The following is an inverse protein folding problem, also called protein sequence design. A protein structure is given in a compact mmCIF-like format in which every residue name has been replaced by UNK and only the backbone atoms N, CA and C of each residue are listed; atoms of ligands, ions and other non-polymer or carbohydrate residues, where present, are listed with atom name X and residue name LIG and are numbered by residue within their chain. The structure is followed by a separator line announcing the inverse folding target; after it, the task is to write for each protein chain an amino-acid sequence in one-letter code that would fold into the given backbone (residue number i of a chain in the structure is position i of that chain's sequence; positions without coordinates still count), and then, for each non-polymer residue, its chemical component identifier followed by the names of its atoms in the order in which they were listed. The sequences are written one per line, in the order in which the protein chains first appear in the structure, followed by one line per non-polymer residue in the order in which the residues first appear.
data_IF_531493643540
#
_entry.id   IF_531493643540
#
_cell.length_a   1.000
_cell.length_b   1.000
_cell.length_c   1.000
_cell.angle_alpha   90.00
_cell.angle_beta   90.00
_cell.angle_gamma   90.00
#
_symmetry.space_group_name_H-M   'P 1'
#
loop_
_entity.id
_entity.type
_entity.pdbx_description
1 polymer ?
#
# COMPACT_ATOMS: atom_id res chain seq x y z
N UNK A 1 -5.24 15.87 -5.35
CA UNK A 1 -5.89 14.89 -5.22
C UNK A 1 -7.19 15.25 -6.97
N UNK A 2 -6.61 14.10 -7.43
CA UNK A 2 -7.80 13.69 -8.99
C UNK A 2 -7.79 12.07 -9.20
N UNK A 3 -6.92 11.21 -8.32
CA UNK A 3 -7.29 9.89 -9.05
C UNK A 3 -7.89 9.36 -8.23
N UNK A 4 -8.94 8.12 -8.42
CA UNK A 4 -9.95 7.21 -7.56
C UNK A 4 -9.31 6.06 -7.11
N UNK A 5 -8.24 5.71 -8.15
CA UNK A 5 -7.05 4.68 -8.17
C UNK A 5 -5.64 4.88 -8.19
N UNK A 6 -4.84 4.61 -7.84
CA UNK A 6 -3.31 4.30 -7.79
C UNK A 6 -2.66 3.22 -7.29
N UNK A 7 -2.04 2.69 -8.60
CA UNK A 7 -0.98 1.87 -8.84
C UNK A 7 0.19 1.96 -8.62
N UNK A 8 0.54 1.42 -7.75
CA UNK A 8 1.93 1.24 -7.23
C UNK A 8 2.97 0.03 -7.53
N UNK A 9 3.07 -0.12 -8.91
CA UNK A 9 3.59 -1.81 -9.15
C UNK A 9 4.84 -1.54 -9.47
N UNK A 10 5.65 -0.91 -8.32
CA UNK A 10 7.21 -0.95 -7.86
C UNK A 10 7.71 -1.79 -6.86
N UNK A 11 7.67 -2.81 -6.39
CA UNK A 11 7.31 -4.16 -5.11
C UNK A 11 8.43 -3.85 -4.63
N UNK A 12 9.43 -3.47 -4.74
CA UNK A 12 10.93 -2.64 -4.20
C UNK A 12 11.02 -1.85 -3.49
N UNK A 13 10.07 -0.47 -3.96
CA UNK A 13 10.22 0.87 -3.48
C UNK A 13 9.01 1.51 -3.69
N UNK A 14 7.90 0.25 -3.78
CA UNK A 14 7.07 1.55 -3.61
C UNK A 14 6.66 2.25 -1.90
N UNK A 15 7.19 1.51 -1.67
CA UNK A 15 6.85 2.73 -0.21
C UNK A 15 7.65 4.16 -0.40
N UNK A 16 8.80 4.12 -0.66
CA UNK A 16 9.03 5.43 -0.95
C UNK A 16 8.23 6.68 -1.72
N UNK A 17 7.51 6.37 -2.27
CA UNK A 17 6.24 6.81 -3.04
C UNK A 17 4.85 7.20 -3.07
N UNK A 18 4.59 6.83 -1.60
CA UNK A 18 3.41 7.00 -0.56
C UNK A 18 3.31 8.27 -0.58
N UNK A 19 3.96 9.12 -0.45
CA UNK A 19 3.86 10.62 -0.12
C UNK A 19 3.49 10.92 -1.53
N UNK A 20 4.04 10.82 -2.40
CA UNK A 20 3.21 11.52 -3.88
C UNK A 20 1.86 10.27 -4.12
N UNK A 21 1.85 9.15 -3.55
CA UNK A 21 0.22 8.36 -3.96
C UNK A 21 -0.62 8.95 -3.28
N UNK A 22 -0.76 9.44 -2.07
CA UNK A 22 -1.52 10.45 -1.39
C UNK A 22 -1.59 11.73 -1.47
N UNK A 23 -0.86 12.14 -2.17
CA UNK A 23 -1.03 13.51 -3.06
C UNK A 23 -2.06 13.64 -3.76
N UNK A 24 -2.17 12.44 -4.82
CA UNK A 24 -2.70 12.34 -6.01
C UNK A 24 -4.01 11.39 -5.85
N UNK A 25 -3.93 10.51 -4.86
CA UNK A 25 -5.46 9.64 -4.21
C UNK A 25 -6.45 10.52 -4.03
N UNK A 26 -7.52 10.55 -4.48
CA UNK A 26 -8.89 11.42 -4.15
C UNK A 26 -9.32 10.80 -2.69
N UNK A 27 -9.84 11.51 -1.97
CA UNK A 27 -10.96 11.08 -0.39
C UNK A 27 -11.63 10.15 -1.11
N UNK A 28 -11.42 8.63 -0.22
CA UNK A 28 -12.23 7.54 -0.69
C UNK A 28 -11.58 6.31 -1.22
N UNK A 29 -10.47 7.17 -2.29
CA UNK A 29 -9.59 6.22 -3.66
C UNK A 29 -8.83 5.65 -2.83
N UNK A 30 -8.34 4.35 -3.91
CA UNK A 30 -7.92 3.24 -3.63
C UNK A 30 -6.68 3.06 -3.73
N UNK A 31 -5.65 2.75 -3.05
CA UNK A 31 -4.03 2.42 -3.86
C UNK A 31 -3.81 1.41 -3.59
N UNK A 32 -3.41 0.59 -4.97
CA UNK A 32 -3.20 -0.83 -5.23
C UNK A 32 -1.49 -0.83 -4.72
N UNK A 33 -1.38 -1.45 -3.50
CA UNK A 33 -0.05 -1.29 -3.06
C UNK A 33 0.66 -2.62 -3.35
N UNK A 34 1.58 -2.55 -4.13
CA UNK A 34 2.83 -3.80 -4.67
C UNK A 34 3.84 -3.84 -3.74
N UNK A 35 4.46 -5.15 -2.97
CA UNK A 35 5.85 -5.46 -2.49
C UNK A 35 5.91 -6.26 -2.50
N UNK A 36 7.36 -6.62 -1.98
CA UNK A 36 8.35 -7.97 -1.61
C UNK A 36 8.24 -8.25 -0.24
N UNK A 37 7.77 -9.00 0.44
CA UNK A 37 7.86 -9.52 2.16
C UNK A 37 8.26 -10.51 2.18
N UNK A 38 8.83 -10.66 3.55
CA UNK A 38 9.14 -11.66 4.00
C UNK A 38 8.27 -12.85 4.23
N UNK A 39 8.26 -14.27 4.43
CA UNK A 39 7.19 -14.70 4.84
C UNK A 39 5.98 -15.04 6.27
N UNK A 40 7.25 -14.35 6.94
CA UNK A 40 6.59 -13.84 8.52
C UNK A 40 6.42 -12.14 8.96
N UNK A 41 6.76 -11.99 7.72
CA UNK A 41 5.64 -10.54 7.73
C UNK A 41 5.37 -10.25 6.39
N UNK A 42 4.02 -10.53 5.80
CA UNK A 42 3.37 -10.62 4.48
C UNK A 42 2.79 -9.28 4.09
N UNK A 43 2.42 -8.89 5.43
CA UNK A 43 1.26 -7.76 5.31
C UNK A 43 0.91 -6.68 6.28
N UNK A 44 1.48 -6.91 7.63
CA UNK A 44 1.32 -6.25 8.73
C UNK A 44 2.27 -4.87 8.58
N UNK A 45 3.81 -5.45 8.81
CA UNK A 45 4.35 -4.44 8.17
C UNK A 45 4.62 -3.66 6.96
N UNK A 46 3.63 -4.19 6.00
CA UNK A 46 3.13 -3.19 5.09
C UNK A 46 2.33 -2.47 5.04
N UNK A 47 1.57 -2.99 5.63
CA UNK A 47 0.11 -1.65 5.92
C UNK A 47 0.26 -0.69 7.25
N UNK A 48 1.40 -1.21 7.79
CA UNK A 48 2.08 -0.04 9.21
C UNK A 48 2.66 1.38 8.52
N UNK A 49 3.44 0.42 7.22
CA UNK A 49 4.16 1.82 6.53
C UNK A 49 2.96 3.01 5.89
N UNK A 50 1.82 1.75 5.09
CA UNK A 50 0.76 2.83 4.36
C UNK A 50 0.26 3.50 5.30
N UNK A 51 -0.16 3.19 6.62
CA UNK A 51 -0.91 4.04 7.71
C UNK A 51 -0.36 5.03 7.92
N UNK A 52 1.18 4.59 8.37
CA UNK A 52 1.79 5.91 9.03
C UNK A 52 1.78 6.86 8.23
N UNK A 53 2.00 6.40 6.72
CA UNK A 53 1.98 7.71 5.40
C UNK A 53 0.53 8.34 5.56
N UNK A 54 -0.39 7.43 5.53
CA UNK A 54 -1.68 7.98 5.90
C UNK A 54 -1.83 8.93 6.85
N UNK A 55 -1.36 8.61 7.99
CA UNK A 55 -1.69 9.62 9.37
C UNK A 55 -0.36 11.02 9.17
N UNK A 56 0.78 10.94 8.43
CA UNK A 56 1.16 12.19 8.32
C UNK A 56 0.58 13.07 7.23
N UNK A 57 -0.09 12.55 6.64
CA UNK A 57 -0.65 13.09 5.72
C UNK A 57 -2.60 13.96 6.31
N UNK A 58 -2.43 13.81 7.72
CA UNK A 58 -3.98 13.81 8.41
C UNK A 58 -5.29 12.90 7.86
N UNK A 59 -4.82 11.89 7.35
CA UNK A 59 -5.75 10.77 6.35
C UNK A 59 -5.75 9.57 7.63
N UNK A 60 -6.53 8.62 7.49
CA UNK A 60 -6.76 7.03 7.75
C UNK A 60 -6.70 6.34 6.12
N UNK A 61 -5.96 5.50 6.70
CA UNK A 61 -6.08 4.09 5.75
C UNK A 61 -7.26 2.71 6.17
N UNK A 62 -7.44 1.92 5.92
CA UNK A 62 -8.03 0.83 5.78
C UNK A 62 -8.40 -0.06 4.40
N UNK A 63 -7.58 -1.58 4.86
CA UNK A 63 -7.36 -2.79 4.28
C UNK A 63 -9.13 -3.19 3.82
N UNK A 64 -8.95 -2.70 2.49
CA UNK A 64 -10.04 -3.73 1.69
C UNK A 64 -9.89 -5.09 1.07
N UNK A 65 -9.05 -5.62 0.64
CA UNK A 65 -8.11 -6.77 0.25
C UNK A 65 -6.92 -6.95 0.71
N UNK A 66 -6.38 -8.30 0.47
CA UNK A 66 -4.94 -8.44 1.01
C UNK A 66 -4.23 -9.77 -0.21
N UNK A 67 -3.69 -9.66 -1.02
CA UNK A 67 -3.19 -11.12 -1.49
C UNK A 67 -1.57 -11.53 -1.73
N UNK A 68 -1.59 -12.70 -1.50
CA UNK A 68 -0.11 -13.64 -2.12
C UNK A 68 -0.30 -13.59 -3.49
N UNK A 69 0.59 -12.91 -4.73
CA UNK A 69 0.39 -13.20 -5.56
C UNK A 69 1.28 -14.24 -6.57
N UNK A 70 2.76 -14.32 -5.78
CA UNK A 70 3.40 -15.26 -6.45
C UNK A 70 4.63 -15.03 -5.43
N UNK A 71 5.29 -16.42 -5.47
CA UNK A 71 7.02 -16.39 -4.53
C UNK A 71 7.77 -15.62 -5.22
N UNK A 72 8.74 -15.11 -5.00
CA UNK A 72 9.44 -13.97 -5.56
C UNK A 72 10.95 -14.79 -5.23
N UNK A 73 11.13 -15.30 -3.89
CA UNK A 73 12.78 -15.61 -3.87
C UNK A 73 12.56 -16.87 -2.21
N UNK A 74 13.53 -17.79 -2.39
CA UNK A 74 13.33 -18.34 -0.75
C UNK A 74 12.24 -17.34 0.18
N UNK A 75 11.34 -17.73 0.74
CA UNK A 75 10.85 -16.79 1.65
C UNK A 75 10.33 -15.63 1.62
N UNK A 76 10.71 -14.93 0.65
CA UNK A 76 10.40 -13.79 -0.05
C UNK A 76 8.71 -14.14 -1.14
N UNK A 77 7.96 -13.52 -0.90
CA UNK A 77 6.55 -13.49 -1.67
C UNK A 77 6.20 -11.91 -2.25
N UNK A 78 5.83 -11.75 -3.60
CA UNK A 78 5.29 -10.75 -3.88
C UNK A 78 3.74 -10.87 -3.67
N UNK A 79 3.63 -9.54 -2.75
CA UNK A 79 2.02 -8.59 -2.63
C UNK A 79 0.91 -7.91 -3.46
N UNK A 80 -0.31 -7.96 -2.97
CA UNK A 80 -0.57 -6.82 -3.03
C UNK A 80 -1.29 -6.39 -2.17
N UNK A 81 -1.53 -5.44 -1.56
CA UNK A 81 -2.74 -4.78 -0.53
C UNK A 81 -3.60 -3.43 -1.26
N UNK A 82 -4.54 -4.05 -1.05
CA UNK A 82 -5.78 -2.80 -1.78
C UNK A 82 -6.31 -2.17 -0.41
N UNK A 83 -5.77 -0.74 -0.25
CA UNK A 83 -6.14 0.34 0.91
C UNK A 83 -6.78 1.19 0.77
N UNK A 84 -7.75 1.52 0.80
CA UNK A 84 -9.04 2.77 0.82
C UNK A 84 -8.19 3.89 1.39
N UNK A 85 -7.97 4.99 1.19
CA UNK A 85 -7.67 6.14 2.11
C UNK A 85 -8.77 6.94 2.61
N UNK A 86 -8.93 7.16 3.42
CA UNK A 86 -10.37 7.91 3.91
C UNK A 86 -10.03 9.04 4.28
N UNK A 87 -10.77 10.17 4.47
CA UNK A 87 -10.53 11.79 5.33
C UNK A 87 -10.65 11.37 6.87
N UNK A 88 -9.70 11.57 7.75
CA UNK A 88 -10.38 11.57 8.82
C UNK A 88 -11.66 12.71 9.94
#
# INVERSE_FOLDING_TARGET
HVADHVIMNLPHSAHEFLDCALMIVKPDGIIHYYGIREESDLFEGAYEIIEHAAERCGMTAQVLDRRVIRSYSPHQYNIVMDVQICQR
#
